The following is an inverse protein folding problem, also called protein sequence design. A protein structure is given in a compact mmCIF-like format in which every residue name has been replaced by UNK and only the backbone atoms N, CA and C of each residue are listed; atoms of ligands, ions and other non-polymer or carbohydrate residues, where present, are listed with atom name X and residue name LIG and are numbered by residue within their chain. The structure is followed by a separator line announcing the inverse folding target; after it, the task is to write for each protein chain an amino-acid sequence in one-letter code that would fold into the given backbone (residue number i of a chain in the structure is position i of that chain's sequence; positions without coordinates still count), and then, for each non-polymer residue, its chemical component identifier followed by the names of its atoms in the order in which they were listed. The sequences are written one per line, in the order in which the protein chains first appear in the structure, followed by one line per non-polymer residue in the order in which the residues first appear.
data_IF_090480874776
#
_entry.id   IF_090480874776
#
_cell.length_a   1.000
_cell.length_b   1.000
_cell.length_c   1.000
_cell.angle_alpha   90.00
_cell.angle_beta   90.00
_cell.angle_gamma   90.00
#
_symmetry.space_group_name_H-M   'P 1'
#
loop_
_entity.id
_entity.type
_entity.pdbx_description
1 polymer ?
#
# COMPACT_ATOMS: atom_id res chain seq x y z
N UNK A 1 -25.39 8.72 5.11
CA UNK A 1 -26.02 8.82 5.52
C UNK A 1 -27.45 8.31 5.25
N UNK A 2 -28.41 7.93 3.96
CA UNK A 2 -29.41 7.57 3.50
C UNK A 2 -29.55 6.18 3.99
N UNK A 3 -28.62 5.37 4.03
CA UNK A 3 -28.48 3.59 3.96
C UNK A 3 -28.80 3.63 5.56
N UNK A 4 -27.72 4.54 6.59
CA UNK A 4 -27.84 3.78 7.87
C UNK A 4 -29.07 4.17 8.47
N UNK A 5 -30.00 5.55 7.74
CA UNK A 5 -30.84 5.27 8.49
C UNK A 5 -31.86 4.53 8.12
N UNK A 6 -31.72 3.59 6.91
CA UNK A 6 -33.08 2.92 6.06
C UNK A 6 -32.94 1.63 7.45
N UNK A 7 -31.65 1.36 7.91
CA UNK A 7 -31.16 0.29 8.86
C UNK A 7 -31.08 0.42 10.02
N UNK A 8 -30.74 1.46 10.28
CA UNK A 8 -30.80 1.94 11.96
C UNK A 8 -31.47 3.27 12.10
N UNK A 9 -32.81 3.31 12.46
CA UNK A 9 -33.73 4.20 12.56
C UNK A 9 -33.35 5.52 14.11
N UNK A 10 -31.96 5.62 14.01
CA UNK A 10 -31.60 6.58 14.89
C UNK A 10 -30.71 7.78 14.17
N UNK A 11 -30.80 9.11 13.88
CA UNK A 11 -30.07 10.14 13.54
C UNK A 11 -28.76 10.24 14.43
N UNK A 12 -28.90 10.14 15.55
CA UNK A 12 -27.49 9.88 16.32
C UNK A 12 -26.77 8.93 16.12
N UNK A 13 -26.59 7.73 15.71
CA UNK A 13 -25.84 6.53 14.76
C UNK A 13 -25.40 7.29 13.34
N UNK A 14 -25.65 8.44 12.37
CA UNK A 14 -25.55 8.95 11.92
C UNK A 14 -24.10 9.82 12.07
N UNK A 15 -24.08 10.58 12.82
CA UNK A 15 -23.08 11.26 13.25
C UNK A 15 -21.61 10.46 13.96
N UNK A 16 -22.08 9.75 14.74
CA UNK A 16 -21.28 8.69 15.80
C UNK A 16 -20.49 8.35 14.19
N UNK A 17 -21.00 7.30 13.58
CA UNK A 17 -20.35 6.36 12.15
C UNK A 17 -18.94 7.63 11.25
N UNK A 18 -19.80 8.80 10.77
CA UNK A 18 -18.77 10.06 10.42
C UNK A 18 -18.02 10.52 11.26
N UNK A 19 -18.19 10.67 12.68
CA UNK A 19 -17.04 10.86 14.03
C UNK A 19 -16.13 10.22 13.83
N UNK A 20 -16.44 8.27 13.46
CA UNK A 20 -15.71 7.61 13.96
C UNK A 20 -14.17 7.39 12.56
N UNK A 21 -14.96 7.34 11.70
CA UNK A 21 -13.83 7.50 10.15
C UNK A 21 -13.26 8.77 10.10
N UNK A 22 -13.97 10.35 10.45
CA UNK A 22 -12.80 11.34 10.78
C UNK A 22 -11.81 10.85 11.52
N UNK A 23 -12.00 11.00 12.79
CA UNK A 23 -10.72 10.43 14.24
C UNK A 23 -9.71 9.76 13.41
N UNK A 24 -10.30 8.10 13.25
CA UNK A 24 -9.51 7.37 12.95
C UNK A 24 -8.93 7.52 11.54
N UNK A 25 -9.39 7.96 10.80
CA UNK A 25 -8.81 8.61 9.74
C UNK A 25 -7.56 9.86 10.18
N UNK A 26 -7.72 10.59 10.95
CA UNK A 26 -6.56 11.46 11.67
C UNK A 26 -5.80 10.63 12.17
N UNK A 27 -6.01 9.86 13.31
CA UNK A 27 -5.34 8.98 13.88
C UNK A 27 -4.46 7.69 12.83
N UNK A 28 -4.86 7.78 11.82
CA UNK A 28 -4.33 6.73 10.40
C UNK A 28 -3.00 7.47 9.84
N UNK A 29 -3.50 8.73 9.35
CA UNK A 29 -2.49 9.89 9.08
C UNK A 29 -0.98 10.37 9.87
N UNK A 30 -1.50 10.48 11.16
CA UNK A 30 -0.23 10.44 12.32
C UNK A 30 0.77 8.72 12.44
N UNK A 31 -0.10 7.94 12.36
CA UNK A 31 0.55 6.84 12.69
C UNK A 31 1.47 6.63 11.34
N UNK A 32 0.34 6.13 10.16
CA UNK A 32 1.45 5.82 8.96
C UNK A 32 2.31 7.01 8.14
N UNK A 33 1.89 8.40 8.57
CA UNK A 33 2.93 8.87 8.25
C UNK A 33 4.10 9.06 8.75
N UNK A 34 4.38 8.93 10.00
CA UNK A 34 5.28 8.62 10.50
C UNK A 34 6.53 7.04 10.67
N UNK A 35 5.11 6.12 9.92
CA UNK A 35 5.69 5.11 9.47
C UNK A 35 6.19 5.30 7.76
N UNK A 36 5.74 6.05 7.41
CA UNK A 36 6.01 6.59 6.21
C UNK A 36 7.69 7.35 6.02
N UNK A 37 8.05 7.80 6.94
CA UNK A 37 9.30 8.47 7.17
C UNK A 37 10.18 7.46 7.88
N UNK A 38 9.88 6.32 7.84
CA UNK A 38 10.76 4.93 8.48
C UNK A 38 11.49 3.90 7.41
N UNK A 39 9.88 3.93 6.49
CA UNK A 39 9.84 3.12 5.55
C UNK A 39 10.50 3.23 3.84
N UNK A 40 11.88 3.58 3.86
CA UNK A 40 12.49 3.67 2.62
C UNK A 40 11.87 3.19 1.42
N UNK A 41 11.74 4.09 0.29
CA UNK A 41 11.57 3.58 -1.28
C UNK A 41 10.16 2.98 -1.47
N UNK A 42 10.85 1.86 -2.34
CA UNK A 42 9.66 1.27 -2.96
C UNK A 42 8.31 0.21 -1.84
N UNK A 43 8.77 -0.06 -0.87
CA UNK A 43 8.18 -0.32 0.07
C UNK A 43 6.77 0.82 0.89
N UNK A 44 6.50 1.69 0.65
CA UNK A 44 5.75 2.66 0.51
C UNK A 44 4.72 2.46 -0.04
N UNK A 45 4.88 1.90 -1.25
CA UNK A 45 3.90 1.26 -2.46
C UNK A 45 2.90 0.06 -1.98
N UNK A 46 3.79 -0.91 -1.46
CA UNK A 46 3.17 -1.65 -0.49
C UNK A 46 1.98 -1.60 0.52
N UNK A 47 2.22 -0.44 1.50
CA UNK A 47 1.42 0.45 2.49
C UNK A 47 0.44 0.73 1.53
N UNK A 48 0.02 1.25 0.59
CA UNK A 48 -0.67 2.08 -0.77
C UNK A 48 -1.72 1.06 -1.12
N UNK A 49 -0.73 -0.48 -1.63
CA UNK A 49 -1.57 -1.75 -1.41
C UNK A 49 -2.23 -2.21 -0.89
N UNK A 50 -1.69 -2.35 0.65
CA UNK A 50 -2.61 -2.70 1.55
C UNK A 50 -3.80 -2.28 2.25
N UNK A 51 -3.62 -0.66 1.94
CA UNK A 51 -5.03 0.44 2.05
C UNK A 51 -5.84 0.22 1.03
N UNK A 52 -5.38 0.11 0.25
CA UNK A 52 -6.37 -0.09 -1.34
C UNK A 52 -7.60 -1.39 -1.23
N UNK A 53 -6.45 -2.01 -0.54
CA UNK A 53 -7.16 -4.04 -0.16
C UNK A 53 -8.13 -3.50 1.01
N UNK A 54 -7.89 -3.41 1.89
CA UNK A 54 -9.07 -3.01 3.72
C UNK A 54 -9.27 -1.66 3.18
N UNK A 55 -9.39 -0.52 2.38
CA UNK A 55 -11.04 0.22 1.67
C UNK A 55 -11.72 -0.66 0.71
N UNK A 56 -11.40 -1.36 -0.56
CA UNK A 56 -12.06 -2.06 -1.05
C UNK A 56 -12.95 -3.14 0.25
N UNK A 57 -12.75 -3.78 0.60
CA UNK A 57 -12.84 -5.20 1.28
C UNK A 57 -14.27 -4.54 2.07
N UNK A 58 -14.04 -3.70 2.98
CA UNK A 58 -14.29 -2.60 4.41
C UNK A 58 -15.58 -2.07 3.53
N UNK A 59 -15.36 -1.68 2.48
CA UNK A 59 -16.80 -0.85 1.82
C UNK A 59 -17.58 -2.32 1.50
N UNK A 60 -17.41 -3.00 1.10
CA UNK A 60 -17.74 -4.57 0.90
C UNK A 60 -18.85 -4.91 1.94
N UNK A 61 -17.86 -4.94 3.26
CA UNK A 61 -18.66 -5.69 4.21
C UNK A 61 -19.81 -4.77 4.82
N UNK A 62 -20.35 -3.41 4.83
CA UNK A 62 -20.83 -2.11 5.15
C UNK A 62 -22.31 -3.27 4.79
N UNK A 63 -22.85 -3.35 3.44
CA UNK A 63 -23.89 -3.62 3.27
C UNK A 63 -24.14 -5.25 4.25
N UNK A 64 -23.12 -6.06 4.58
CA UNK A 64 -23.09 -7.41 5.31
C UNK A 64 -23.51 -6.91 7.01
N UNK A 65 -23.06 -5.54 7.37
CA UNK A 65 -23.48 -5.14 8.98
C UNK A 65 -24.55 -5.36 9.10
N UNK A 66 -25.17 -6.21 9.72
CA UNK A 66 -27.06 -6.53 10.60
C UNK A 66 -26.46 -5.07 11.71
N UNK A 67 -25.60 -5.47 12.41
CA UNK A 67 -25.41 -5.28 14.08
C UNK A 67 -24.79 -3.30 14.11
N UNK A 68 -25.02 -2.62 14.52
CA UNK A 68 -24.37 -1.28 14.68
C UNK A 68 -23.32 -1.47 14.93
N UNK A 69 -22.73 -2.13 16.24
CA UNK A 69 -21.45 -2.42 16.56
C UNK A 69 -20.57 -3.07 15.58
N UNK A 70 -20.97 -3.73 14.23
CA UNK A 70 -20.26 -4.14 13.08
C UNK A 70 -20.58 -3.18 12.54
N UNK A 71 -21.05 -2.39 12.22
CA UNK A 71 -20.58 -0.85 10.84
C UNK A 71 -20.13 -0.41 11.34
N UNK A 72 -19.53 0.32 13.28
CA UNK A 72 -18.77 0.87 13.93
C UNK A 72 -17.20 0.31 13.27
N UNK A 73 -17.04 -1.19 13.80
CA UNK A 73 -15.85 -1.62 13.97
C UNK A 73 -15.54 -1.48 12.31
N UNK A 74 -16.19 -2.09 11.14
CA UNK A 74 -16.37 -1.65 9.74
C UNK A 74 -15.72 -0.12 9.15
N UNK A 75 -16.29 0.87 10.05
CA UNK A 75 -16.18 2.08 9.72
C UNK A 75 -14.83 2.74 10.38
N UNK A 76 -14.05 2.47 11.61
CA UNK A 76 -13.19 2.82 12.32
C UNK A 76 -11.88 1.70 11.57
N UNK A 77 -12.07 0.63 10.87
CA UNK A 77 -11.33 0.14 9.65
C UNK A 77 -10.89 0.82 8.63
N UNK A 78 -11.61 1.06 8.24
CA UNK A 78 -12.11 1.88 6.87
C UNK A 78 -11.33 3.30 6.91
N UNK A 79 -11.72 4.22 7.79
CA UNK A 79 -11.43 4.77 8.37
C UNK A 79 -9.67 5.08 8.66
N UNK A 80 -8.78 4.24 9.45
CA UNK A 80 -7.69 3.75 9.88
C UNK A 80 -6.92 3.93 8.51
N UNK A 81 -7.18 3.28 7.78
CA UNK A 81 -6.62 2.74 6.18
C UNK A 81 -6.95 3.89 5.31
N UNK A 82 -8.20 4.51 5.02
CA UNK A 82 -8.27 5.82 4.18
C UNK A 82 -7.02 6.75 4.68
N UNK A 83 -6.88 7.13 6.04
CA UNK A 83 -5.67 7.88 6.89
C UNK A 83 -5.01 7.43 5.96
N UNK A 84 -4.10 6.14 5.78
CA UNK A 84 -2.79 5.80 5.58
C UNK A 84 -2.83 6.17 3.67
N UNK A 85 -4.08 5.51 3.02
CA UNK A 85 -3.79 6.38 1.38
C UNK A 85 -3.16 7.73 1.18
N UNK A 86 -4.24 8.61 2.21
CA UNK A 86 -3.56 10.08 2.32
C UNK A 86 -2.27 9.99 2.57
N UNK A 87 -2.03 9.91 3.67
CA UNK A 87 -0.39 10.12 4.11
C UNK A 87 0.39 9.81 3.27
N UNK A 88 0.28 8.51 2.67
CA UNK A 88 1.18 8.00 1.91
C UNK A 88 0.97 8.16 0.21
N UNK A 89 0.13 8.84 -0.12
CA UNK A 89 0.30 9.24 -1.68
C UNK A 89 1.19 10.54 -2.15
N UNK A 90 0.99 11.61 -1.19
CA UNK A 90 2.26 12.54 -1.14
C UNK A 90 3.78 11.75 -1.35
N UNK A 91 4.28 11.04 -0.34
CA UNK A 91 5.45 10.52 -0.29
C UNK A 91 5.78 9.72 -1.78
N UNK A 92 4.61 9.00 -1.72
CA UNK A 92 4.92 7.63 -2.88
C UNK A 92 4.96 8.91 -4.28
N UNK A 93 4.48 10.00 -4.67
CA UNK A 93 4.40 10.91 -5.73
C UNK A 93 5.63 11.79 -5.98
N UNK A 94 6.22 12.19 -4.76
CA UNK A 94 7.38 12.36 -4.75
C UNK A 94 8.76 11.31 -5.19
N UNK A 95 8.29 9.98 -4.89
CA UNK A 95 9.54 9.16 -5.12
C UNK A 95 9.25 8.74 -6.92
N UNK A 96 8.08 9.23 -7.36
CA UNK A 96 7.91 8.75 -8.64
C UNK A 96 8.20 9.90 -9.39
N UNK A 97 7.80 11.40 -9.25
CA UNK A 97 8.61 12.34 -10.20
C UNK A 97 9.80 13.30 -9.90
N UNK A 98 9.61 12.62 -8.32
CA UNK A 98 10.98 13.93 -8.12
C UNK A 98 10.52 15.45 -7.12
N UNK A 99 11.55 15.97 -7.07
CA UNK A 99 11.13 17.17 -6.31
C UNK A 99 10.50 18.81 -7.19
N UNK A 100 10.97 18.48 -8.07
CA UNK A 100 10.85 19.44 -9.48
C UNK A 100 9.24 19.62 -9.36
N UNK A 101 8.96 18.00 -9.72
CA UNK A 101 7.52 18.13 -10.24
C UNK A 101 6.24 17.15 -9.95
N UNK A 102 6.51 17.05 -8.28
CA UNK A 102 5.55 16.46 -7.24
C UNK A 102 4.57 17.20 -6.94
N UNK A 103 4.74 18.57 -7.02
CA UNK A 103 3.50 19.18 -6.76
C UNK A 103 2.22 19.45 -7.82
N UNK A 104 2.48 19.37 -9.44
CA UNK A 104 2.05 19.27 -10.69
C UNK A 104 1.46 17.93 -10.52
N UNK A 105 2.08 16.80 -10.13
CA UNK A 105 1.84 15.28 -10.21
C UNK A 105 0.67 15.08 -9.23
N UNK A 106 1.10 15.88 -8.14
CA UNK A 106 -0.31 15.74 -7.10
C UNK A 106 -1.57 16.39 -7.58
N UNK A 107 -1.35 17.95 -8.10
CA UNK A 107 -2.58 18.43 -8.69
C UNK A 107 -3.44 17.55 -9.70
N UNK A 108 -2.58 16.90 -10.25
CA UNK A 108 -3.23 16.28 -11.65
C UNK A 108 -3.84 14.62 -10.51
N UNK A 109 -3.42 14.32 -9.86
CA UNK A 109 -3.69 13.01 -9.28
C UNK A 109 -4.93 13.38 -8.39
N UNK A 110 -5.23 14.45 -7.90
CA UNK A 110 -6.16 15.13 -7.02
C UNK A 110 -7.65 15.39 -7.90
N UNK A 111 -7.10 15.98 -9.07
CA UNK A 111 -7.86 16.41 -10.32
C UNK A 111 -8.70 15.26 -10.86
N UNK A 112 -7.87 14.34 -11.07
CA UNK A 112 -8.39 12.98 -10.92
C UNK A 112 -9.45 12.13 -10.59
N UNK A 113 -9.04 12.44 -8.96
CA UNK A 113 -9.92 11.85 -7.98
C UNK A 113 -10.83 12.60 -8.17
N UNK A 114 -11.02 13.97 -7.84
CA UNK A 114 -12.69 14.87 -8.12
C UNK A 114 -13.25 14.56 -8.39
N UNK A 115 -13.30 13.65 -10.06
CA UNK A 115 -14.46 13.06 -10.85
C UNK A 115 -15.22 11.84 -10.24
N UNK A 116 -14.63 10.99 -9.93
CA UNK A 116 -15.29 10.12 -8.94
C UNK A 116 -15.80 10.49 -7.69
N UNK A 117 -15.46 10.91 -6.74
CA UNK A 117 -15.93 11.94 -5.78
C UNK A 117 -17.28 12.51 -5.96
N UNK A 118 -16.99 13.36 -7.50
CA UNK A 118 -18.28 13.88 -6.93
C UNK A 118 -19.73 13.08 -8.13
N UNK A 119 -19.04 12.11 -9.13
CA UNK A 119 -19.98 11.08 -9.43
C UNK A 119 -20.54 10.76 -8.79
N UNK A 120 -19.59 9.49 -7.75
CA UNK A 120 -20.13 8.64 -7.13
C UNK A 120 -21.31 8.49 -6.21
N UNK A 121 -21.33 9.75 -5.56
CA UNK A 121 -22.85 10.09 -4.69
C UNK A 121 -24.14 10.56 -5.53
N UNK A 122 -24.44 10.66 -6.93
CA UNK A 122 -25.45 10.61 -7.72
C UNK A 122 -25.66 9.24 -8.36
N UNK A 123 -24.52 8.52 -8.88
CA UNK A 123 -24.91 7.25 -8.96
C UNK A 123 -24.95 6.18 -8.43
N UNK A 124 -24.63 6.60 -6.79
CA UNK A 124 -25.17 5.44 -5.51
C UNK A 124 -26.07 5.88 -5.36
N UNK A 125 -27.05 7.31 -5.16
CA UNK A 125 -28.69 7.75 -5.41
C UNK A 125 -29.25 7.18 -6.64
N UNK A 126 -28.86 7.28 -7.53
CA UNK A 126 -29.64 6.34 -8.77
C UNK A 126 -29.93 5.13 -8.57
N UNK A 127 -28.81 4.04 -7.86
CA UNK A 127 -29.04 2.89 -7.54
C UNK A 127 -29.64 2.29 -6.81
N UNK A 128 -29.63 3.31 -5.97
CA UNK A 128 -30.96 3.38 -4.60
C UNK A 128 -32.20 3.74 -5.03
N UNK A 129 -32.67 4.47 -6.05
CA UNK A 129 -33.52 4.86 -6.54
C UNK A 129 -34.40 3.59 -7.42
N UNK A 130 -33.61 2.67 -8.25
CA UNK A 130 -33.82 1.72 -9.21
C UNK A 130 -33.63 0.37 -8.21
N UNK A 131 -33.19 0.24 -7.85
CA UNK A 131 -32.95 -1.05 -6.86
C UNK A 131 -33.75 -1.22 -5.55
N UNK A 132 -33.77 0.02 -4.74
CA UNK A 132 -34.73 0.33 -3.56
C UNK A 132 -33.51 -0.33 -2.14
N UNK A 133 -32.55 -0.45 -2.79
CA UNK A 133 -31.71 -0.30 -1.81
C UNK A 133 -29.57 0.16 -1.90
N UNK A 134 -29.23 0.22 -1.04
CA UNK A 134 -27.65 1.23 -1.11
C UNK A 134 -26.74 0.00 -1.67
N UNK A 135 -26.74 -1.65 -1.36
CA UNK A 135 -25.96 -2.76 -0.90
C UNK A 135 -25.20 -2.93 -2.41
N UNK A 136 -25.82 -2.90 -3.24
CA UNK A 136 -24.94 -2.54 -4.65
C UNK A 136 -24.18 -1.78 -5.11
N UNK A 137 -24.51 -0.43 -4.34
CA UNK A 137 -23.39 0.98 -4.64
C UNK A 137 -22.58 1.02 -3.57
N UNK A 138 -22.65 -0.07 -2.78
CA UNK A 138 -21.17 -0.55 -1.61
C UNK A 138 -20.27 -1.70 -2.22
N UNK A 139 -21.07 -2.47 -2.86
CA UNK A 139 -20.57 -3.69 -3.27
C UNK A 139 -19.38 -2.95 -4.48
N UNK A 140 -20.47 -2.01 -5.45
CA UNK A 140 -19.72 -1.40 -6.59
C UNK A 140 -18.27 -0.24 -6.22
N UNK A 141 -18.88 0.71 -5.16
CA UNK A 141 -17.51 1.29 -4.69
C UNK A 141 -16.50 0.38 -4.32
N UNK A 142 -16.43 -0.68 -3.64
CA UNK A 142 -15.41 -1.89 -3.52
C UNK A 142 -14.70 -1.73 -4.50
N UNK A 143 -14.92 -1.99 -5.63
CA UNK A 143 -14.19 -2.35 -7.04
C UNK A 143 -13.36 -2.27 -6.92
N UNK A 144 -12.95 -0.68 -7.52
CA UNK A 144 -12.05 -0.13 -8.03
C UNK A 144 -10.73 0.37 -7.04
N UNK A 145 -10.86 0.78 -5.86
CA UNK A 145 -9.54 0.06 -4.57
C UNK A 145 -9.27 -1.06 -4.95
N UNK A 146 -9.91 -2.42 -5.24
CA UNK A 146 -9.21 -3.59 -5.21
C UNK A 146 -8.62 -3.61 -6.19
N UNK A 147 -9.04 -3.29 -7.69
CA UNK A 147 -8.31 -2.99 -8.88
C UNK A 147 -7.37 -2.74 -8.46
N UNK A 148 -7.50 -1.66 -8.18
CA UNK A 148 -6.03 -0.46 -8.13
C UNK A 148 -5.05 -0.96 -7.31
N UNK A 149 -5.49 -1.56 -5.46
CA UNK A 149 -4.55 -2.31 -5.54
C UNK A 149 -3.76 -3.33 -5.94
N UNK A 150 -4.58 -4.42 -7.19
CA UNK A 150 -4.60 -5.55 -7.62
C UNK A 150 -2.82 -4.90 -8.48
N UNK A 151 -3.27 -3.43 -9.55
CA UNK A 151 -2.50 -3.16 -10.62
C UNK A 151 -0.98 -2.18 -9.43
N UNK A 152 -1.57 -1.95 -8.58
CA UNK A 152 -0.52 -1.20 -7.75
C UNK A 152 0.47 -2.31 -6.98
N UNK A 153 0.07 -3.72 -7.27
CA UNK A 153 0.93 -4.76 -6.75
C UNK A 153 1.99 -5.23 -7.32
N UNK A 154 1.25 -5.24 -8.85
CA UNK A 154 2.57 -5.52 -10.04
C UNK A 154 3.68 -4.70 -9.72
N UNK A 155 3.54 -3.21 -9.56
CA UNK A 155 4.93 -2.33 -9.87
C UNK A 155 5.99 -2.57 -8.39
N UNK A 156 5.61 -3.19 -7.44
CA UNK A 156 6.83 -3.32 -6.39
C UNK A 156 7.38 -5.23 -6.72
N UNK A 157 6.26 -6.16 -7.46
CA UNK A 157 6.71 -7.42 -7.44
C UNK A 157 7.26 -7.64 -8.87
N UNK A 158 7.60 -6.25 -10.03
CA UNK A 158 8.23 -6.63 -10.92
C UNK A 158 9.84 -5.81 -10.41
N UNK A 159 9.63 -4.83 -9.51
CA UNK A 159 10.75 -4.26 -8.95
C UNK A 159 11.40 -5.29 -7.97
N UNK A 160 10.84 -5.94 -6.92
CA UNK A 160 11.48 -6.87 -6.34
C UNK A 160 12.07 -8.34 -7.38
N UNK A 161 11.64 -8.54 -8.13
CA UNK A 161 12.10 -9.64 -9.27
C UNK A 161 13.54 -9.24 -9.65
N UNK A 162 13.55 -7.92 -10.34
CA UNK A 162 14.45 -6.75 -10.65
C UNK A 162 15.46 -6.74 -9.53
N UNK A 163 15.31 -6.85 -8.25
CA UNK A 163 16.09 -6.90 -7.36
C UNK A 163 16.93 -7.84 -6.70
N UNK A 164 15.73 -9.32 -6.82
CA UNK A 164 16.69 -10.25 -6.08
C UNK A 164 17.46 -11.28 -7.86
N UNK A 165 17.16 -10.59 -8.73
CA UNK A 165 18.14 -11.05 -10.19
C UNK A 165 19.48 -10.38 -9.99
N UNK A 166 19.46 -9.49 -9.20
CA UNK A 166 20.89 -8.45 -9.48
C UNK A 166 21.53 -8.85 -8.19
N UNK A 167 20.89 -9.39 -7.15
CA UNK A 167 21.17 -9.60 -5.83
C UNK A 167 21.97 -11.02 -6.16
N UNK A 168 21.07 -11.69 -7.12
CA UNK A 168 21.54 -13.24 -7.02
C UNK A 168 23.09 -13.03 -8.35
N UNK A 169 22.81 -12.17 -8.62
CA UNK A 169 24.16 -12.15 -10.18
C UNK A 169 25.43 -11.57 -9.26
N UNK A 170 25.08 -9.92 -8.14
CA UNK A 170 26.74 -9.80 -7.32
C UNK A 170 26.61 -10.77 -6.09
N UNK A 171 26.19 -11.56 -5.55
CA UNK A 171 25.98 -12.64 -4.54
C UNK A 171 27.13 -13.50 -5.25
N UNK A 172 26.97 -13.96 -6.53
CA UNK A 172 27.33 -15.24 -7.00
C UNK A 172 29.10 -14.50 -7.21
N UNK A 173 29.07 -13.56 -7.65
CA UNK A 173 30.04 -12.73 -8.12
C UNK A 173 30.97 -13.12 -6.79
N UNK A 174 30.54 -12.44 -5.66
CA UNK A 174 31.24 -11.91 -4.68
C UNK A 174 31.94 -13.17 -4.16
N UNK A 175 30.87 -14.84 -4.23
CA UNK A 175 31.56 -15.74 -3.55
C UNK A 175 32.22 -16.20 -4.73
N UNK A 176 32.46 -16.08 -5.90
CA UNK A 176 33.36 -16.62 -6.91
C UNK A 176 34.71 -16.06 -6.45
N UNK A 177 34.86 -14.58 -6.46
CA UNK A 177 36.20 -13.82 -6.24
C UNK A 177 36.41 -14.03 -5.12
N UNK A 178 35.85 -14.39 -3.88
CA UNK A 178 36.36 -15.03 -2.51
C UNK A 178 36.97 -16.47 -2.60
N UNK A 179 36.34 -17.29 -3.53
CA UNK A 179 36.81 -18.33 -3.42
C UNK A 179 38.25 -18.74 -4.33
N UNK A 180 38.35 -17.62 -5.49
CA UNK A 180 39.54 -17.56 -6.28
C UNK A 180 40.52 -17.10 -5.63
N UNK A 181 40.21 -15.71 -4.55
CA UNK A 181 41.42 -15.23 -3.28
C UNK A 181 41.79 -16.32 -2.39
N UNK A 182 40.95 -17.28 -2.21
CA UNK A 182 41.34 -18.11 -1.46
C UNK A 182 42.45 -19.08 -1.82
N UNK A 183 42.06 -19.56 -3.26
CA UNK A 183 42.46 -20.57 -3.80
C UNK A 183 44.30 -19.92 -4.43
N UNK A 184 44.56 -19.17 -4.52
CA UNK A 184 45.51 -18.30 -4.65
C UNK A 184 46.67 -17.85 -3.35
N UNK A 185 45.69 -17.70 -2.54
CA UNK A 185 46.52 -18.17 -1.08
C UNK A 185 46.77 -18.86 -0.92
N UNK A 186 46.39 -20.01 -0.74
CA UNK A 186 46.88 -21.35 -0.95
C UNK A 186 47.92 -21.93 -1.85
N UNK A 187 47.57 -21.96 -3.12
CA UNK A 187 48.72 -21.73 -4.09
C UNK A 187 50.10 -20.82 -3.46
N UNK A 188 49.95 -19.33 -3.08
CA UNK A 188 51.02 -19.19 -3.00
C UNK A 188 51.60 -19.99 -1.75
N UNK A 189 50.78 -20.23 -0.32
CA UNK A 189 51.57 -20.84 0.68
C UNK A 189 52.41 -22.03 0.30
N UNK A 190 51.59 -23.04 -0.86
CA UNK A 190 52.37 -24.24 -1.16
C UNK A 190 53.63 -23.84 -1.89
N UNK A 191 53.91 -22.59 -2.81
CA UNK A 191 54.73 -22.87 -3.88
C UNK A 191 55.88 -21.78 -2.96
N UNK A 192 55.80 -21.53 -1.30
CA UNK A 192 56.82 -20.71 -0.66
C UNK A 192 57.18 -21.84 0.43
N UNK A 193 56.60 -23.27 0.82
CA UNK A 193 56.81 -24.61 1.20
C UNK A 193 58.12 -24.93 0.55
N UNK A 194 57.51 -25.20 -0.77
CA UNK A 194 58.18 -26.30 -1.80
C UNK A 194 59.53 -25.51 -2.10
N UNK A 195 59.55 -24.40 -2.14
CA UNK A 195 61.11 -23.18 -2.33
C UNK A 195 61.97 -23.63 -0.70
N UNK A 196 61.26 -23.25 0.24
CA UNK A 196 61.96 -23.97 1.57
C UNK A 196 62.54 -25.09 1.92
N UNK A 197 62.12 -26.15 0.72
CA UNK A 197 62.15 -27.75 0.87
C UNK A 197 63.01 -28.00 0.30
N UNK A 198 64.04 -27.07 -1.23
CA UNK A 198 64.50 -27.11 -2.57
C UNK A 198 66.03 -26.56 -1.62
N UNK A 199 65.61 -26.01 -0.99
CA UNK A 199 66.82 -25.19 -0.55
C UNK A 199 67.50 -25.73 0.97
N UNK A 200 67.18 -26.51 1.25
CA UNK A 200 67.84 -27.45 2.60
C UNK A 200 69.17 -28.89 1.97
N UNK A 201 68.53 -28.96 0.66
CA UNK A 201 70.01 -29.85 0.27
C UNK A 201 70.70 -29.83 -0.47
#
# INVERSE_FOLDING_TARGET
MKHVNERFQDEKNKEVVLMCIGITSGVGRLLFGRIADYVPGVKKVYLQVLSFFFIGLMSMMIPLCSVFGALIAVCLIMGLFDGCFISIMAPIAFELVGAQDVSQAIGFLLGFMSIPMTVGPPIAGLLRDKLGSYDVAFYLAGIPPLIGGAVLCFIPWIHSKKQREINKTTGGEKMEKMLENQNSLLSSSSGIFKKESDSVI
#
